data_IF_331137828779
#
_entry.id   IF_331137828779
#
_cell.length_a   1.000
_cell.length_b   1.000
_cell.length_c   1.000
_cell.angle_alpha   90.00
_cell.angle_beta   90.00
_cell.angle_gamma   90.00
#
_symmetry.space_group_name_H-M   'P 1'
#
loop_
_entity.id
_entity.type
_entity.pdbx_description
1 polymer ?
#
# COMPACT_ATOMS: atom_id res chain seq x y z
N UNK A 1 -10.00 24.81 8.45
CA UNK A 1 -10.68 23.48 8.48
C UNK A 1 -9.74 22.69 7.55
N UNK A 2 -8.24 22.46 8.10
CA UNK A 2 -7.36 21.05 7.41
C UNK A 2 -8.18 19.91 7.82
N UNK A 3 -8.09 18.72 6.86
CA UNK A 3 -8.94 17.60 7.00
C UNK A 3 -7.37 16.86 7.82
N UNK A 4 -7.50 15.66 7.67
CA UNK A 4 -5.87 14.74 8.12
C UNK A 4 -5.52 14.41 7.23
N UNK A 5 -4.41 14.27 7.30
CA UNK A 5 -3.65 14.23 6.13
C UNK A 5 -3.04 12.96 5.87
N UNK A 6 -3.70 12.34 4.76
CA UNK A 6 -3.63 11.01 4.63
C UNK A 6 -2.47 11.24 3.29
N UNK A 7 -1.21 10.32 3.76
CA UNK A 7 -0.14 9.88 3.29
C UNK A 7 0.14 8.70 2.96
N UNK A 8 -0.19 7.89 2.16
CA UNK A 8 0.12 6.47 1.94
C UNK A 8 1.48 6.76 1.38
N UNK A 9 2.54 6.39 1.77
CA UNK A 9 3.59 6.03 1.04
C UNK A 9 4.66 5.02 1.45
N UNK A 10 4.70 4.18 0.77
CA UNK A 10 5.93 3.64 0.66
C UNK A 10 5.74 3.04 -0.68
N UNK A 11 6.60 2.86 -1.91
CA UNK A 11 7.04 2.44 -2.98
C UNK A 11 8.81 2.18 -2.81
N UNK A 12 8.96 0.72 -2.89
CA UNK A 12 10.26 0.46 -2.76
C UNK A 12 10.42 -0.84 -3.78
N UNK A 13 10.36 -0.41 -4.94
CA UNK A 13 10.83 -0.99 -6.19
C UNK A 13 12.61 -1.14 -6.25
N UNK A 14 12.94 -2.23 -6.53
CA UNK A 14 14.35 -1.81 -6.78
C UNK A 14 14.13 -2.16 -8.91
N UNK A 15 13.85 -0.79 -8.81
CA UNK A 15 14.45 -0.64 -10.35
C UNK A 15 15.95 -1.29 -10.96
N UNK A 16 16.25 -2.09 -11.90
CA UNK A 16 16.98 -2.35 -12.50
C UNK A 16 16.93 -3.04 -13.57
N UNK A 17 16.54 -2.28 -14.75
CA UNK A 17 16.64 -2.78 -16.37
C UNK A 17 18.01 -2.40 -16.54
N UNK A 18 18.55 -3.72 -17.35
CA UNK A 18 19.24 -3.49 -19.12
C UNK A 18 19.08 -3.79 -19.86
N UNK A 19 18.68 -4.43 -21.15
CA UNK A 19 19.27 -5.21 -22.37
C UNK A 19 19.48 -6.08 -22.20
N UNK A 20 19.16 -7.14 -22.73
CA UNK A 20 19.90 -8.58 -23.60
C UNK A 20 20.56 -8.19 -24.55
N UNK A 21 22.00 -8.87 -24.68
CA UNK A 21 22.22 -9.34 -26.01
C UNK A 21 23.00 -10.48 -25.91
N UNK A 22 22.07 -11.46 -26.53
CA UNK A 22 22.67 -13.22 -26.66
C UNK A 22 22.11 -13.18 -27.66
N UNK A 23 23.31 -13.67 -28.46
CA UNK A 23 23.43 -14.28 -29.86
C UNK A 23 23.15 -15.53 -30.05
N UNK A 24 22.57 -16.24 -30.84
CA UNK A 24 21.63 -17.18 -30.74
C UNK A 24 22.98 -18.78 -31.27
N UNK A 25 23.03 -19.57 -30.44
CA UNK A 25 23.59 -20.66 -30.66
C UNK A 25 22.67 -21.93 -29.88
N UNK A 26 21.96 -23.33 -30.54
CA UNK A 26 21.09 -23.62 -30.37
C UNK A 26 21.24 -24.85 -29.48
N UNK A 27 21.49 -24.70 -28.57
CA UNK A 27 22.18 -26.04 -27.10
C UNK A 27 20.99 -25.25 -26.35
N UNK A 28 20.41 -24.67 -26.24
CA UNK A 28 20.34 -24.03 -25.16
C UNK A 28 18.38 -24.22 -24.39
N UNK A 29 17.78 -24.63 -25.17
CA UNK A 29 16.62 -24.56 -25.00
C UNK A 29 15.66 -24.90 -23.88
N UNK A 30 16.76 -26.32 -23.06
CA UNK A 30 16.45 -27.16 -22.18
C UNK A 30 16.59 -25.64 -20.74
N UNK A 31 17.51 -25.17 -20.95
CA UNK A 31 17.73 -24.50 -20.00
C UNK A 31 17.36 -23.28 -19.91
N UNK A 32 16.63 -22.75 -20.70
CA UNK A 32 15.97 -21.59 -20.66
C UNK A 32 14.80 -22.15 -20.25
N UNK A 33 14.35 -23.30 -20.32
CA UNK A 33 12.49 -23.39 -19.52
C UNK A 33 12.84 -23.13 -18.10
N UNK A 34 13.81 -23.39 -17.74
CA UNK A 34 13.93 -23.78 -15.76
C UNK A 34 14.58 -22.31 -15.81
N UNK A 35 14.72 -21.09 -16.44
CA UNK A 35 15.08 -20.07 -16.00
C UNK A 35 13.53 -19.28 -15.91
N UNK A 36 12.63 -19.59 -17.12
CA UNK A 36 11.42 -19.10 -17.31
C UNK A 36 10.85 -19.36 -15.42
N UNK A 37 10.69 -20.44 -15.05
CA UNK A 37 10.03 -21.01 -13.73
C UNK A 37 10.63 -20.05 -12.61
N UNK A 38 11.93 -20.04 -12.72
CA UNK A 38 12.90 -18.98 -11.54
C UNK A 38 12.05 -17.40 -11.95
N UNK A 39 11.89 -17.09 -12.99
CA UNK A 39 11.44 -15.38 -13.08
C UNK A 39 10.13 -15.35 -12.62
N UNK A 40 9.18 -16.34 -12.33
CA UNK A 40 8.18 -16.15 -12.34
C UNK A 40 7.68 -15.74 -10.73
N UNK A 41 8.37 -16.09 -10.03
CA UNK A 41 8.03 -16.13 -8.75
C UNK A 41 9.05 -14.88 -8.41
N UNK A 42 9.74 -13.82 -8.88
CA UNK A 42 10.03 -12.81 -8.07
C UNK A 42 9.32 -11.53 -8.86
N UNK A 43 8.68 -11.47 -9.56
CA UNK A 43 7.59 -10.58 -10.06
C UNK A 43 6.42 -10.61 -9.49
N UNK A 44 6.27 -11.49 -8.71
CA UNK A 44 4.54 -11.58 -7.70
C UNK A 44 4.85 -11.45 -6.54
N UNK A 45 5.95 -10.79 -6.47
CA UNK A 45 5.93 -10.38 -4.97
C UNK A 45 5.21 -8.87 -4.36
N UNK A 46 3.63 -8.66 -3.86
CA UNK A 46 3.00 -7.96 -4.24
C UNK A 46 3.37 -6.63 -3.26
N UNK A 47 3.23 -5.55 -3.55
CA UNK A 47 4.20 -4.03 -3.26
C UNK A 47 2.91 -4.26 -1.86
N UNK A 48 4.24 -4.03 -1.02
CA UNK A 48 3.58 -3.34 0.78
C UNK A 48 3.17 -1.86 0.17
N UNK A 49 2.20 -2.10 0.99
CA UNK A 49 1.68 -0.35 1.37
C UNK A 49 1.52 -0.52 2.56
N UNK A 50 2.29 0.72 2.85
CA UNK A 50 2.33 1.83 3.93
C UNK A 50 1.59 2.61 4.08
N UNK A 51 0.77 2.68 5.21
CA UNK A 51 -0.41 3.97 5.42
C UNK A 51 0.19 4.50 6.51
N UNK A 52 -0.10 6.18 6.41
CA UNK A 52 0.07 7.38 7.41
C UNK A 52 -0.65 7.72 7.57
N UNK A 53 -1.67 8.04 8.73
CA UNK A 53 -2.69 8.81 9.48
C UNK A 53 -1.95 9.85 10.46
N UNK A 54 -2.02 11.03 9.86
CA UNK A 54 -1.39 12.23 10.87
C UNK A 54 -2.47 13.27 10.91
N UNK A 55 -2.44 13.27 12.16
CA UNK A 55 -3.82 14.04 13.01
C UNK A 55 -3.45 15.87 13.22
N UNK A 56 -3.32 16.38 11.79
CA UNK A 56 -3.15 17.40 11.60
C UNK A 56 -4.84 18.81 12.18
N UNK A 57 -5.68 18.11 13.04
CA UNK A 57 -6.96 18.64 13.15
C UNK A 57 -6.49 19.71 13.85
N UNK A 58 -7.23 21.10 13.34
CA UNK A 58 -7.42 22.61 13.95
C UNK A 58 -7.64 22.72 15.60
N UNK A 59 -6.89 23.78 16.50
CA UNK A 59 -7.80 23.41 17.42
C UNK A 59 -7.08 22.24 18.26
N UNK A 60 -5.92 21.50 18.29
CA UNK A 60 -5.45 20.70 19.45
C UNK A 60 -6.38 19.87 19.45
N UNK A 61 -7.06 18.94 18.29
CA UNK A 61 -8.15 18.23 18.56
C UNK A 61 -7.80 16.71 18.33
N UNK A 62 -8.24 16.09 19.29
CA UNK A 62 -7.67 14.88 19.49
C UNK A 62 -8.80 14.13 18.49
N UNK A 63 -8.34 13.19 17.57
CA UNK A 63 -9.00 12.50 16.63
C UNK A 63 -8.88 10.56 17.44
N UNK A 64 -10.12 10.09 17.24
CA UNK A 64 -10.41 8.82 17.66
C UNK A 64 -10.79 7.96 16.53
N UNK A 65 -9.78 7.10 15.80
CA UNK A 65 -10.31 6.64 14.31
C UNK A 65 -10.17 5.13 14.72
N UNK A 66 -11.23 4.20 13.76
CA UNK A 66 -11.29 2.33 14.06
C UNK A 66 -10.93 2.39 12.31
N UNK A 67 -10.00 1.78 11.94
CA UNK A 67 -9.37 1.10 10.84
C UNK A 67 -9.74 -0.38 10.79
N UNK A 68 -10.52 -0.85 9.55
CA UNK A 68 -10.21 -1.91 9.06
C UNK A 68 -10.74 -2.17 7.90
N UNK A 69 -10.21 -3.60 7.14
CA UNK A 69 -10.44 -4.38 5.89
C UNK A 69 -11.79 -5.49 6.00
N UNK A 70 -11.56 -6.05 5.18
CA UNK A 70 -12.65 -7.28 5.08
C UNK A 70 -12.06 -8.33 6.05
N UNK A 71 -11.15 -8.64 6.49
CA UNK A 71 -10.43 -9.25 7.26
C UNK A 71 -9.62 -9.15 8.32
N UNK A 72 -8.91 -7.42 8.05
CA UNK A 72 -8.04 -7.43 9.22
C UNK A 72 -8.74 -6.34 9.80
N UNK A 73 -9.09 -6.21 11.46
CA UNK A 73 -9.20 -4.79 12.15
C UNK A 73 -8.20 -4.69 12.89
N UNK A 74 -8.01 -3.33 12.55
CA UNK A 74 -6.71 -2.53 13.05
C UNK A 74 -6.72 -2.23 14.82
N UNK A 75 -8.22 -2.21 15.51
CA UNK A 75 -8.87 -1.50 16.85
C UNK A 75 -9.08 0.10 16.32
N UNK A 76 -9.67 0.21 17.63
CA UNK A 76 -9.59 1.55 17.50
C UNK A 76 -8.51 2.17 17.89
N UNK A 77 -7.71 3.90 17.41
CA UNK A 77 -6.75 4.19 17.71
C UNK A 77 -7.09 5.78 18.04
N UNK A 78 -6.24 6.08 19.31
CA UNK A 78 -6.52 7.32 19.61
C UNK A 78 -5.23 8.21 19.12
N UNK A 79 -5.66 9.30 18.59
CA UNK A 79 -4.50 10.53 18.03
C UNK A 79 -4.65 11.59 18.62
N UNK A 80 -3.80 12.01 19.36
CA UNK A 80 -3.26 13.13 20.35
C UNK A 80 -3.15 14.59 18.87
N UNK A 81 -3.46 15.60 19.17
CA UNK A 81 -3.13 16.60 18.14
C UNK A 81 -1.34 16.66 17.47
N UNK A 82 -1.06 16.73 16.25
CA UNK A 82 0.40 16.19 15.77
C UNK A 82 0.72 14.88 15.92
N UNK A 83 -0.12 13.91 16.47
CA UNK A 83 0.54 12.12 16.43
C UNK A 83 -0.01 11.59 15.15
N UNK A 84 1.08 10.50 14.67
CA UNK A 84 0.13 9.55 14.17
C UNK A 84 -0.16 8.02 13.96
N UNK A 85 -0.67 7.50 13.40
CA UNK A 85 -1.17 6.39 13.22
C UNK A 85 -0.37 5.16 11.90
N UNK A 86 0.29 4.65 12.13
CA UNK A 86 0.61 3.49 10.98
C UNK A 86 0.39 2.01 10.90
N UNK A 87 -0.02 2.09 9.54
CA UNK A 87 -0.48 0.18 9.78
C UNK A 87 0.52 0.21 7.81
N UNK A 88 0.87 -1.33 8.22
CA UNK A 88 1.36 -1.77 6.84
C UNK A 88 0.48 -2.84 6.27
N UNK A 89 0.34 -3.58 4.99
CA UNK A 89 -0.36 -4.53 4.68
C UNK A 89 0.02 -4.82 2.87
N UNK A 90 0.03 -5.91 2.88
CA UNK A 90 0.36 -6.49 1.33
C UNK A 90 -1.33 -6.78 0.94
N UNK A 91 -1.56 -6.10 -0.25
CA UNK A 91 -2.75 -6.56 -1.00
C UNK A 91 -2.80 -7.86 -1.33
N UNK A 92 -3.99 -8.04 -0.93
CA UNK A 92 -4.42 -9.65 -1.26
C UNK A 92 -4.22 -9.47 -3.62
N UNK A 93 -3.74 -10.89 -4.04
CA UNK A 93 -3.68 -11.09 -5.49
C UNK A 93 -4.44 -10.85 -6.22
N UNK A 94 -5.80 -11.54 -5.21
CA UNK A 94 -7.02 -11.38 -6.12
C UNK A 94 -7.80 -10.46 -6.54
N UNK A 95 -7.02 -8.16 -6.08
CA UNK A 95 -7.39 -7.02 -6.00
C UNK A 95 -8.28 -6.54 -5.76
N UNK A 96 -9.03 -7.15 -3.91
CA UNK A 96 -10.47 -7.06 -3.66
C UNK A 96 -10.18 -6.18 -1.96
N UNK A 97 -8.62 -5.38 -2.01
CA UNK A 97 -8.39 -5.17 -0.48
C UNK A 97 -8.61 -3.71 -0.65
N UNK A 98 -9.73 -3.89 0.47
CA UNK A 98 -10.18 -2.14 1.09
C UNK A 98 -9.95 -2.10 2.42
N UNK A 99 -9.34 -0.91 2.65
CA UNK A 99 -9.50 -0.45 4.17
C UNK A 99 -10.40 1.16 4.03
N UNK A 100 -10.82 0.77 4.82
CA UNK A 100 -11.73 2.01 5.51
C UNK A 100 -11.91 2.51 7.06
N UNK A 101 -11.80 3.50 7.70
CA UNK A 101 -12.02 4.01 8.36
C UNK A 101 -12.60 5.13 8.84
N UNK A 102 -13.51 5.08 10.40
CA UNK A 102 -13.67 5.56 10.85
C UNK A 102 -12.72 6.78 11.78
N UNK A 103 -13.34 7.99 11.61
CA UNK A 103 -13.00 9.07 12.49
C UNK A 103 -13.49 9.49 13.19
N UNK A 104 -13.49 9.86 14.45
CA UNK A 104 -14.31 11.06 15.68
C UNK A 104 -13.53 11.91 15.84
N UNK A 105 -14.21 13.45 15.59
CA UNK A 105 -13.48 14.27 16.42
C UNK A 105 -14.81 15.25 16.55
N UNK A 106 -14.45 16.17 17.57
CA UNK A 106 -15.57 17.24 17.95
C UNK A 106 -17.05 16.67 18.23
N UNK A 107 -17.01 15.56 18.50
CA UNK A 107 -18.26 14.82 18.13
C UNK A 107 -18.86 14.95 16.78
N UNK A 108 -18.35 14.53 15.78
CA UNK A 108 -18.34 14.42 14.25
C UNK A 108 -17.68 12.88 14.21
N UNK A 109 -18.84 12.04 13.64
CA UNK A 109 -18.26 10.68 13.23
C UNK A 109 -18.32 10.65 11.67
N UNK A 110 -16.80 10.48 10.57
CA UNK A 110 -17.00 10.58 9.25
C UNK A 110 -16.46 9.10 9.22
N UNK A 111 -16.77 7.93 7.90
CA UNK A 111 -15.82 6.90 7.92
C UNK A 111 -15.62 8.01 6.50
N UNK A 112 -13.88 6.95 6.11
CA UNK A 112 -13.09 7.56 4.98
C UNK A 112 -12.26 5.82 4.52
N UNK A 113 -12.52 5.70 2.73
CA UNK A 113 -11.77 4.67 2.38
C UNK A 113 -10.26 5.16 2.32
N UNK A 114 -10.26 4.71 2.87
CA UNK A 114 -8.35 5.10 3.12
C UNK A 114 -7.03 4.28 2.23
N UNK A 115 -7.59 3.15 1.69
CA UNK A 115 -6.82 2.20 0.68
C UNK A 115 -8.02 1.58 0.18
N UNK A 116 -7.96 2.11 -1.65
CA UNK A 116 -8.68 0.93 -2.72
C UNK A 116 -7.63 0.69 -3.21
N UNK A 117 -7.63 -0.68 -3.66
CA UNK A 117 -6.76 -1.56 -4.62
C UNK A 117 -6.86 -1.17 -5.52
N UNK A 118 -8.34 -0.87 -6.29
CA UNK A 118 -8.60 -0.49 -7.60
C UNK A 118 -7.77 0.75 -8.29
N UNK A 119 -8.07 2.10 -6.76
CA UNK A 119 -7.47 3.49 -6.90
C UNK A 119 -6.16 3.09 -6.69
N UNK A 120 -5.48 2.67 -5.70
CA UNK A 120 -4.38 3.24 -5.20
C UNK A 120 -3.03 2.20 -5.62
N UNK A 121 -3.52 0.73 -6.06
CA UNK A 121 -2.24 0.23 -6.75
C UNK A 121 -1.18 0.39 -7.72
N UNK A 122 -1.95 0.89 -8.71
CA UNK A 122 -1.24 2.05 -9.67
C UNK A 122 -0.68 3.05 -9.56
N UNK A 123 -0.47 3.54 -8.45
CA UNK A 123 -0.13 4.94 -7.43
C UNK A 123 1.34 4.20 -7.31
N UNK A 124 1.48 2.57 -7.16
CA UNK A 124 2.75 1.89 -6.78
C UNK A 124 3.50 1.46 -7.80
N UNK A 125 3.15 1.54 -9.14
CA UNK A 125 3.61 0.91 -10.41
C UNK A 125 4.02 2.00 -11.02
N UNK A 126 4.16 3.23 -11.01
CA UNK A 126 4.21 4.52 -12.08
C UNK A 126 6.10 4.33 -11.72
N UNK A 127 6.99 3.82 -12.07
CA UNK A 127 8.69 4.39 -11.94
C UNK A 127 9.10 5.48 -13.48
N UNK A 128 8.96 6.69 -13.23
CA UNK A 128 9.25 7.69 -13.89
C UNK A 128 10.92 7.67 -14.66
#
# INVERSE_FOLDING_TARGET
>A
MRAARFTSRSCMLFCRSSAANMNPLPINWLLSLTLVFVVSEAGLLLHKTDVLIYNDLDGGTDLTLHCKSKNNDLGIQHLAYRNYFEFNFRPSFLGNTLFYCSMQWNGTMRWFDIYVEGRDVSRCIRCL
#
